data_IF_335052698436
#
_entry.id   IF_335052698436
#
_cell.length_a   1.000
_cell.length_b   1.000
_cell.length_c   1.000
_cell.angle_alpha   90.00
_cell.angle_beta   90.00
_cell.angle_gamma   90.00
#
_symmetry.space_group_name_H-M   'P 1'
#
loop_
_entity.id
_entity.type
_entity.pdbx_description
1 polymer ?
#
# COMPACT_ATOMS: atom_id res chain seq x y z
N UNK A 1 -12.31 11.46 6.24
CA UNK A 1 -12.91 9.89 5.55
C UNK A 1 -12.51 9.00 7.16
N UNK A 2 -13.67 8.92 7.98
CA UNK A 2 -13.33 8.16 8.85
C UNK A 2 -12.59 7.02 8.76
N UNK A 3 -13.26 5.96 7.92
CA UNK A 3 -12.33 4.58 7.42
C UNK A 3 -10.56 4.49 7.23
N UNK A 4 -10.34 5.96 6.48
CA UNK A 4 -9.17 5.83 6.01
C UNK A 4 -8.41 6.43 7.60
N UNK A 5 -8.82 7.17 8.49
CA UNK A 5 -8.38 7.47 10.24
C UNK A 5 -7.74 6.21 10.48
N UNK A 6 -9.36 5.42 10.22
CA UNK A 6 -9.33 4.20 11.61
C UNK A 6 -8.14 3.10 10.79
N UNK A 7 -7.85 2.72 9.57
CA UNK A 7 -6.77 2.06 8.73
C UNK A 7 -5.47 2.76 9.65
N UNK A 8 -5.31 4.52 9.22
CA UNK A 8 -3.79 4.85 9.39
C UNK A 8 -3.75 4.14 10.96
N UNK A 9 -4.76 4.79 11.93
CA UNK A 9 -4.28 4.38 13.72
C UNK A 9 -4.08 3.01 13.73
N UNK A 10 -4.75 2.29 12.90
CA UNK A 10 -4.13 1.03 13.24
C UNK A 10 -2.72 0.24 12.98
N UNK A 11 -2.06 1.05 11.24
CA UNK A 11 -0.96 0.89 10.97
C UNK A 11 -0.14 1.69 11.51
N UNK A 12 -0.71 2.94 12.26
CA UNK A 12 0.44 3.31 13.00
C UNK A 12 1.08 2.33 14.40
N UNK A 13 -0.11 1.89 15.28
CA UNK A 13 0.55 0.83 16.42
C UNK A 13 1.17 -0.35 15.71
N UNK A 14 0.64 -1.10 14.55
CA UNK A 14 1.51 -2.15 13.86
C UNK A 14 2.96 -1.72 13.84
N UNK A 15 3.06 -0.51 12.91
CA UNK A 15 4.58 0.13 13.15
C UNK A 15 5.11 0.18 14.35
N UNK A 16 4.83 0.71 15.35
CA UNK A 16 5.40 1.13 16.22
C UNK A 16 5.61 -0.19 17.17
N UNK A 17 4.76 -1.10 17.08
CA UNK A 17 5.36 -2.63 17.71
C UNK A 17 6.31 -3.38 17.10
N UNK A 18 6.57 -2.98 15.72
CA UNK A 18 7.23 -3.57 14.74
C UNK A 18 8.59 -2.74 14.31
N UNK A 19 8.86 -1.58 15.08
CA UNK A 19 9.76 -0.96 14.87
C UNK A 19 10.21 -0.28 13.82
N UNK A 20 8.52 -0.13 13.02
CA UNK A 20 8.43 0.49 11.52
C UNK A 20 8.83 1.73 11.75
N UNK A 21 9.36 2.94 10.82
CA UNK A 21 9.05 4.28 11.05
C UNK A 21 7.75 4.97 9.41
N UNK A 22 6.58 5.44 10.32
CA UNK A 22 5.94 5.21 9.26
C UNK A 22 5.49 6.76 8.82
N UNK A 23 6.11 7.51 7.86
CA UNK A 23 6.06 8.93 7.50
C UNK A 23 4.70 8.94 6.70
N UNK A 24 3.77 9.91 7.19
CA UNK A 24 2.91 10.14 6.44
C UNK A 24 2.57 11.79 5.87
N UNK A 25 2.32 12.15 4.37
CA UNK A 25 2.50 13.16 4.00
C UNK A 25 1.03 12.93 3.23
N UNK A 26 0.01 13.73 3.76
CA UNK A 26 -1.53 13.62 3.55
C UNK A 26 -1.75 15.17 3.11
N UNK A 27 -1.79 15.66 1.72
CA UNK A 27 -2.47 16.93 1.22
C UNK A 27 -3.96 17.01 1.37
N UNK A 28 -4.69 15.93 1.04
CA UNK A 28 -6.05 15.07 0.84
C UNK A 28 -6.42 13.70 1.21
N UNK A 29 -7.40 14.22 2.19
CA UNK A 29 -8.26 13.12 2.66
C UNK A 29 -9.37 12.82 2.34
N UNK A 30 -10.18 13.60 1.74
CA UNK A 30 -11.80 13.55 1.02
C UNK A 30 -11.85 12.59 0.26
N UNK A 31 -11.96 11.08 0.63
CA UNK A 31 -12.50 9.66 -0.16
C UNK A 31 -14.16 9.91 0.20
N UNK A 32 -15.08 10.57 -0.16
CA UNK A 32 -16.32 10.08 0.59
C UNK A 32 -17.16 9.55 -0.80
N UNK A 33 -16.12 9.92 -1.67
CA UNK A 33 -17.15 9.31 -3.26
C UNK A 33 -16.88 7.70 -3.25
N UNK A 34 -15.72 7.11 -2.18
CA UNK A 34 -15.35 5.62 -2.30
C UNK A 34 -16.52 5.18 -1.49
N UNK A 35 -16.61 3.98 -1.54
CA UNK A 35 -17.68 2.90 -0.80
C UNK A 35 -16.96 2.55 0.29
N UNK A 36 -17.54 2.53 1.52
CA UNK A 36 -16.62 2.19 2.66
C UNK A 36 -15.67 0.63 2.56
N UNK A 37 -16.10 -0.44 1.88
CA UNK A 37 -15.73 -1.39 1.63
C UNK A 37 -13.89 -1.52 0.54
N UNK A 38 -14.23 -0.13 -0.67
CA UNK A 38 -13.16 -0.34 -1.56
C UNK A 38 -12.14 0.81 -0.84
N UNK A 39 -12.13 1.31 0.53
CA UNK A 39 -11.40 2.14 1.15
C UNK A 39 -10.27 1.14 1.81
N UNK A 40 -11.01 -0.17 2.05
CA UNK A 40 -10.47 -0.64 2.84
C UNK A 40 -9.34 -1.28 1.66
N UNK A 41 -9.50 -1.71 0.73
CA UNK A 41 -8.84 -2.52 -0.60
C UNK A 41 -7.92 -1.38 -1.29
N UNK A 42 -8.36 -0.06 -1.38
CA UNK A 42 -7.06 0.90 -1.73
C UNK A 42 -6.11 1.02 -0.65
N UNK A 43 -6.61 1.09 0.57
CA UNK A 43 -5.57 1.53 1.20
C UNK A 43 -4.76 0.44 2.61
N UNK A 44 -5.87 -0.49 3.31
CA UNK A 44 -5.52 -1.15 4.21
C UNK A 44 -4.87 -2.15 3.63
N UNK A 45 -5.07 -2.76 2.25
CA UNK A 45 -4.10 -4.00 1.70
C UNK A 45 -3.06 -3.54 1.40
N UNK A 46 -1.99 -2.63 0.86
CA UNK A 46 -1.13 -2.32 0.63
C UNK A 46 -0.20 -1.91 1.78
N UNK A 47 -0.91 -0.94 2.57
CA UNK A 47 -0.53 -0.72 3.93
C UNK A 47 0.06 -2.70 4.92
N UNK A 48 -1.16 -3.04 5.04
CA UNK A 48 -1.01 -4.24 5.29
C UNK A 48 0.38 -5.00 4.76
N UNK A 49 0.61 -5.18 3.15
CA UNK A 49 1.78 -5.94 2.65
C UNK A 49 2.76 -4.96 2.82
N UNK A 50 3.24 -3.60 3.30
CA UNK A 50 3.89 -2.86 3.35
C UNK A 50 4.63 -3.45 5.06
N UNK A 51 3.44 -3.73 5.99
CA UNK A 51 3.92 -3.76 7.55
C UNK A 51 4.48 -5.39 7.22
N UNK A 52 3.97 -6.02 7.02
CA UNK A 52 4.60 -7.20 6.31
C UNK A 52 5.45 -7.71 5.41
N UNK A 53 6.42 -7.10 4.99
CA UNK A 53 7.31 -7.09 4.37
C UNK A 53 8.44 -6.10 5.34
N UNK A 54 8.16 -5.04 5.82
CA UNK A 54 8.86 -4.46 6.74
C UNK A 54 9.37 -5.16 8.07
N UNK A 55 8.18 -6.25 8.31
CA UNK A 55 8.53 -6.71 9.54
C UNK A 55 9.41 -8.18 9.22
N UNK A 56 9.43 -8.98 7.75
CA UNK A 56 10.59 -9.72 7.59
C UNK A 56 11.59 -9.55 7.37
N UNK A 57 11.96 -8.08 7.35
CA UNK A 57 13.48 -7.60 7.09
C UNK A 57 14.13 -8.04 8.40
N UNK A 58 15.43 -9.00 7.98
CA UNK A 58 16.13 -9.31 9.17
C UNK A 58 17.64 -8.76 9.14
N UNK A 59 18.11 -8.17 7.57
CA UNK A 59 19.40 -7.05 7.57
C UNK A 59 19.20 -5.83 8.61
N UNK A 60 20.35 -5.51 9.25
CA UNK A 60 20.38 -4.65 10.06
C UNK A 60 20.79 -3.86 9.55
N UNK A 61 21.24 -4.10 8.21
CA UNK A 61 21.73 -2.08 7.55
C UNK A 61 20.49 -1.89 7.08
N UNK A 62 19.42 -2.41 6.30
CA UNK A 62 18.23 -2.17 6.25
C UNK A 62 17.32 -1.44 7.28
N UNK A 63 17.17 -0.10 6.97
CA UNK A 63 15.93 0.61 7.64
C UNK A 63 14.52 0.35 7.91
N UNK A 64 13.72 -0.07 8.10
CA UNK A 64 12.05 -0.45 8.23
C UNK A 64 11.62 0.71 8.01
N UNK A 65 10.88 1.51 6.96
CA UNK A 65 10.02 2.24 6.67
C UNK A 65 8.94 2.20 5.70
N UNK A 66 8.17 2.88 6.29
CA UNK A 66 7.01 2.82 5.02
C UNK A 66 6.59 4.23 4.86
N UNK A 67 6.06 4.82 3.94
CA UNK A 67 5.78 6.24 3.39
C UNK A 67 4.82 6.26 2.86
N UNK A 68 3.87 7.22 2.93
CA UNK A 68 2.38 7.27 2.68
C UNK A 68 2.36 8.56 2.24
N UNK A 69 1.90 9.08 1.11
CA UNK A 69 1.64 10.36 0.32
C UNK A 69 -0.02 10.27 -0.30
N UNK A 70 -0.71 11.02 0.07
CA UNK A 70 -1.83 11.72 -0.78
C UNK A 70 -1.76 12.68 -1.11
N UNK A 71 -2.03 13.45 -2.32
CA UNK A 71 -2.24 14.91 -3.20
C UNK A 71 -3.26 14.91 -3.71
N UNK A 72 -3.53 15.62 -3.93
CA UNK A 72 -4.70 15.80 -5.19
C UNK A 72 -3.94 16.97 -5.76
N UNK A 73 -4.09 16.69 -6.99
CA UNK A 73 -4.09 17.88 -8.24
C UNK A 73 -5.35 17.88 -9.37
N UNK A 74 -5.56 18.91 -9.57
CA UNK A 74 -7.00 19.47 -9.96
C UNK A 74 -7.86 18.09 -9.70
N UNK A 75 -8.28 17.55 -10.08
CA UNK A 75 -9.80 16.38 -9.87
C UNK A 75 -8.66 15.18 -10.11
N UNK A 76 -7.60 15.26 -9.92
CA UNK A 76 -6.82 13.74 -9.64
C UNK A 76 -6.41 13.68 -8.30
N UNK A 77 -6.29 12.49 -7.79
CA UNK A 77 -5.76 12.37 -6.28
C UNK A 77 -4.71 11.24 -6.72
N UNK A 78 -3.80 11.11 -6.31
CA UNK A 78 -2.54 10.52 -6.46
C UNK A 78 -2.21 10.17 -5.01
N UNK A 79 -1.99 8.93 -4.81
CA UNK A 79 -1.95 7.78 -3.50
C UNK A 79 -0.36 7.09 -3.63
N UNK A 80 0.60 7.34 -2.92
CA UNK A 80 1.88 6.38 -3.51
C UNK A 80 2.28 5.94 -2.22
N UNK A 81 2.33 4.64 -1.73
CA UNK A 81 2.73 4.10 -0.84
C UNK A 81 3.70 3.03 -0.91
N UNK A 82 4.87 3.50 0.23
CA UNK A 82 6.85 2.96 -0.89
C UNK A 82 6.92 2.34 1.09
N UNK A 83 7.82 1.09 0.52
CA UNK A 83 7.86 0.18 1.98
C UNK A 83 9.38 -0.10 1.65
N UNK A 84 10.23 0.04 2.62
CA UNK A 84 11.39 -0.83 2.85
C UNK A 84 11.38 -2.60 2.73
N UNK A 85 11.64 -3.24 1.55
CA UNK A 85 11.61 -4.56 1.54
C UNK A 85 13.29 -5.30 1.44
N UNK A 86 13.22 -6.25 2.34
CA UNK A 86 14.71 -7.34 2.01
C UNK A 86 14.69 -8.32 0.55
N UNK A 87 15.28 -8.13 0.12
CA UNK A 87 15.53 -8.72 -1.46
C UNK A 87 15.64 -10.66 -0.84
N UNK A 88 13.91 -10.98 -0.39
CA UNK A 88 13.73 -12.09 -0.28
C UNK A 88 12.38 -12.84 -1.49
N UNK A 89 12.69 -12.19 -2.56
CA UNK A 89 11.90 -12.47 -3.71
C UNK A 89 12.76 -14.10 -4.38
N UNK A 90 12.36 -14.65 -4.05
CA UNK A 90 12.60 -15.76 -5.29
C UNK A 90 12.37 -15.50 -6.89
N UNK A 91 13.35 -15.65 -7.83
CA UNK A 91 12.90 -15.98 -9.27
C UNK A 91 13.12 -17.24 -9.41
N UNK A 92 12.42 -18.06 -9.89
CA UNK A 92 12.17 -19.29 -10.00
C UNK A 92 11.41 -19.25 -11.95
N UNK A 93 12.48 -19.83 -12.79
CA UNK A 93 11.40 -19.96 -14.12
C UNK A 93 11.04 -18.68 -14.67
N UNK A 94 11.32 -17.42 -14.41
CA UNK A 94 11.07 -16.12 -15.04
C UNK A 94 9.75 -15.36 -13.77
N UNK A 95 9.54 -16.62 -12.60
CA UNK A 95 8.19 -15.67 -11.60
C UNK A 95 8.66 -15.59 -10.68
N UNK A 96 8.17 -14.63 -10.09
CA UNK A 96 8.61 -13.64 -8.78
C UNK A 96 7.89 -14.41 -8.05
N UNK A 97 8.16 -15.26 -7.19
CA UNK A 97 7.67 -16.08 -6.11
C UNK A 97 8.06 -15.26 -4.80
N UNK A 98 7.13 -15.22 -3.94
CA UNK A 98 7.18 -14.62 -2.87
C UNK A 98 7.65 -15.68 -1.83
N UNK A 99 8.68 -15.31 -0.65
CA UNK A 99 9.10 -16.53 0.82
C UNK A 99 7.56 -16.43 1.41
N UNK A 100 6.75 -15.92 1.19
CA UNK A 100 5.24 -16.54 2.49
C UNK A 100 4.65 -17.40 1.68
N UNK A 101 4.32 -18.30 2.34
CA UNK A 101 3.72 -19.63 1.95
C UNK A 101 2.33 -19.62 1.97
N UNK A 102 1.56 -18.49 2.16
CA UNK A 102 -0.07 -17.77 1.96
C UNK A 102 -0.04 -17.14 0.50
N UNK A 103 0.08 -18.06 -0.64
CA UNK A 103 -0.11 -17.21 -2.08
C UNK A 103 -1.62 -16.97 -1.68
N UNK A 104 -2.70 -17.16 -1.46
CA UNK A 104 -4.00 -16.38 -1.41
C UNK A 104 -4.13 -14.97 -0.46
N UNK A 105 -3.61 -15.07 0.84
CA UNK A 105 -3.51 -14.21 1.07
C UNK A 105 -3.32 -12.13 0.44
N UNK A 106 -1.75 -12.68 -0.61
CA UNK A 106 -1.31 -11.52 -1.21
C UNK A 106 -2.07 -11.30 -2.81
N UNK A 107 -2.29 -12.23 -2.97
CA UNK A 107 -2.54 -12.50 -4.37
C UNK A 107 -4.25 -11.82 -4.70
N UNK A 108 -4.75 -12.16 -3.26
CA UNK A 108 -6.57 -11.91 -2.90
C UNK A 108 -5.95 -10.23 -2.82
N UNK A 109 -5.70 -9.40 -1.75
CA UNK A 109 -5.27 -8.84 -1.90
C UNK A 109 -4.84 -7.31 -3.25
N UNK A 110 -3.88 -8.08 -3.70
CA UNK A 110 -3.58 -7.32 -5.14
C UNK A 110 -4.83 -6.68 -6.17
N UNK A 111 -5.46 -8.19 -5.59
CA UNK A 111 -6.60 -8.67 -7.07
C UNK A 111 -8.00 -7.58 -6.89
N UNK A 112 -7.89 -7.61 -5.81
CA UNK A 112 -8.69 -6.47 -4.30
C UNK A 112 -8.46 -5.17 -4.85
N UNK A 113 -7.45 -4.92 -4.64
CA UNK A 113 -6.88 -3.33 -4.50
C UNK A 113 -6.93 -3.16 -6.50
N UNK A 114 -6.62 -3.30 -7.02
CA UNK A 114 -6.65 -3.12 -8.57
C UNK A 114 -8.27 -3.43 -9.11
N UNK A 115 -9.02 -4.07 -8.08
CA UNK A 115 -10.69 -3.94 -9.16
C UNK A 115 -11.42 -2.65 -8.35
N UNK A 116 -10.95 -2.71 -6.75
CA UNK A 116 -11.43 -1.19 -6.55
C UNK A 116 -10.91 0.16 -7.25
N UNK A 117 -9.69 -0.08 -7.80
CA UNK A 117 -9.04 1.19 -7.96
C UNK A 117 -10.05 1.22 -9.47
N UNK A 118 -9.90 0.17 -10.63
CA UNK A 118 -10.94 0.54 -11.62
C UNK A 118 -12.16 0.58 -11.15
N UNK A 119 -12.87 0.34 -10.64
CA UNK A 119 -14.08 0.47 -10.47
C UNK A 119 -14.62 1.86 -10.27
N UNK A 120 -13.22 2.93 -9.82
CA UNK A 120 -13.57 4.52 -9.65
C UNK A 120 -12.85 5.10 -10.95
N UNK A 121 -12.34 4.09 -12.29
CA UNK A 121 -11.68 4.69 -13.38
C UNK A 121 -9.82 5.03 -12.90
N UNK A 122 -9.66 4.72 -12.09
CA UNK A 122 -8.42 5.00 -12.01
C UNK A 122 -7.30 4.21 -12.46
N UNK A 123 -5.87 4.59 -11.59
CA UNK A 123 -4.63 3.39 -12.45
C UNK A 123 -3.74 2.94 -11.19
N UNK A 124 -3.59 2.14 -11.36
CA UNK A 124 -2.60 1.29 -10.61
C UNK A 124 -1.53 1.02 -11.33
N UNK A 125 0.03 1.51 -10.42
CA UNK A 125 1.35 0.66 -10.94
C UNK A 125 2.47 0.42 -10.29
N UNK A 126 2.74 -0.93 -9.97
CA UNK A 126 3.24 -1.55 -8.74
C UNK A 126 4.64 -1.62 -9.20
N UNK A 127 5.97 -1.00 -8.79
CA UNK A 127 7.21 -1.26 -8.59
C UNK A 127 7.89 -1.39 -7.77
N UNK A 128 9.25 -2.54 -8.04
CA UNK A 128 10.05 -2.80 -6.62
C UNK A 128 11.46 -3.22 -7.65
N UNK A 129 12.34 -2.38 -6.41
CA UNK A 129 13.81 -3.55 -6.82
C UNK A 129 14.09 -4.16 -5.65
N UNK A 130 15.01 -4.32 -5.42
CA UNK A 130 15.82 -5.22 -4.29
C UNK A 130 15.70 -4.85 -2.88
N UNK A 131 14.92 -3.31 -2.33
CA UNK A 131 15.03 -3.09 -1.54
C UNK A 131 13.47 -1.94 -0.97
N UNK A 132 13.16 -1.63 -2.29
CA UNK A 132 12.10 -1.43 -2.48
C UNK A 132 10.85 -1.78 -3.25
N UNK A 133 9.49 -1.29 -2.30
CA UNK A 133 8.70 -1.76 -2.90
C UNK A 133 7.68 -0.55 -3.24
N UNK A 134 7.01 -0.33 -3.89
CA UNK A 134 6.31 0.97 -4.81
C UNK A 134 4.79 0.98 -5.09
N UNK A 135 3.82 1.01 -4.82
CA UNK A 135 2.39 1.10 -5.08
C UNK A 135 1.93 2.69 -5.55
N UNK A 136 1.58 2.93 -6.40
CA UNK A 136 1.42 3.91 -6.80
C UNK A 136 -0.19 4.21 -7.61
N UNK A 137 -0.77 4.66 -7.02
CA UNK A 137 -2.48 5.21 -7.84
C UNK A 137 -2.97 6.35 -7.84
N UNK A 138 -4.00 6.46 -9.00
CA UNK A 138 -4.27 7.63 -8.96
C UNK A 138 -5.47 7.20 -9.49
N UNK A 139 -6.55 8.46 -8.89
CA UNK A 139 -8.10 8.25 -8.61
C UNK A 139 -8.91 9.29 -9.57
N UNK A 140 -9.55 9.68 -10.41
CA UNK A 140 -10.21 10.60 -10.71
C UNK A 140 -11.40 10.81 -9.51
N UNK A 141 -11.27 12.37 -9.19
CA UNK A 141 -12.76 12.78 -8.57
C UNK A 141 -13.82 12.61 -9.22
N UNK A 142 -15.03 11.86 -8.88
CA UNK A 142 -16.08 12.08 -9.71
C UNK A 142 -16.75 13.24 -9.54
N UNK A 143 -17.19 14.11 -10.57
CA UNK A 143 -17.77 15.22 -10.65
C UNK A 143 -19.63 14.82 -10.64
N UNK A 144 -20.27 15.21 -9.57
CA UNK A 144 -21.63 14.67 -9.63
C UNK A 144 -22.22 16.30 -9.52
#
# INVERSE_FOLDING_TARGET
>A
TPALRSILSQTFLRCKTAQIAFNIDIQYADFNFIAFPDIYSIFENPLDNAVTACSDIHSTELNKEINLKIVRKNNIIGIDIRNTRENSILIKNGCIQSTKTDPNGHGMGIKNMKRAIQQYDGFITINYDENIFHVSMTIPISKI
#
